data_IF_203929458701
#
_entry.id   IF_203929458701
#
_cell.length_a   1.000
_cell.length_b   1.000
_cell.length_c   1.000
_cell.angle_alpha   90.00
_cell.angle_beta   90.00
_cell.angle_gamma   90.00
#
_symmetry.space_group_name_H-M   'P 1'
#
loop_
_entity.id
_entity.type
_entity.pdbx_description
1 polymer ?
#
# COMPACT_ATOMS: atom_id res chain seq x y z
N UNK A 1 -7.61 21.53 15.37
CA UNK A 1 -6.99 22.96 15.06
C UNK A 1 -6.76 22.72 13.49
N UNK A 2 -7.17 23.50 12.63
CA UNK A 2 -6.49 23.85 11.14
C UNK A 2 -5.42 24.30 11.28
N UNK A 3 -4.44 24.11 10.03
CA UNK A 3 -3.52 25.13 10.06
C UNK A 3 -3.82 26.09 9.00
N UNK A 4 -3.30 27.02 8.63
CA UNK A 4 -3.44 28.20 8.18
C UNK A 4 -3.16 27.97 6.72
N UNK A 5 -3.25 26.71 6.07
CA UNK A 5 -3.05 25.82 4.49
C UNK A 5 -4.24 24.95 4.58
N UNK A 6 -4.97 24.73 5.78
CA UNK A 6 -5.87 23.57 5.55
C UNK A 6 -5.66 22.25 5.24
N UNK A 7 -4.30 22.20 6.10
CA UNK A 7 -3.60 20.47 5.46
C UNK A 7 -3.77 19.76 7.09
N UNK A 8 -3.87 20.02 7.81
CA UNK A 8 -4.42 19.31 8.53
C UNK A 8 -5.39 17.90 8.24
N UNK A 9 -6.10 18.06 7.52
CA UNK A 9 -7.23 17.41 6.85
C UNK A 9 -6.49 16.34 5.85
N UNK A 10 -5.55 16.28 5.74
CA UNK A 10 -4.33 15.18 4.95
C UNK A 10 -3.43 14.78 5.52
N UNK A 11 -3.25 15.22 6.49
CA UNK A 11 -2.31 14.59 7.82
C UNK A 11 -2.29 13.97 8.84
N UNK A 12 -3.42 14.04 9.72
CA UNK A 12 -4.68 13.49 10.62
C UNK A 12 -4.92 12.56 10.86
N UNK A 13 -4.44 11.90 11.59
CA UNK A 13 -4.84 10.30 11.96
C UNK A 13 -6.14 10.29 12.27
N UNK A 14 -6.80 11.19 12.51
CA UNK A 14 -8.14 10.93 12.79
C UNK A 14 -8.92 11.56 11.30
N UNK A 15 -8.32 11.98 10.37
CA UNK A 15 -8.77 12.66 9.13
C UNK A 15 -9.58 11.54 8.60
N UNK A 16 -11.03 11.37 7.88
CA UNK A 16 -11.67 10.69 7.37
C UNK A 16 -10.98 10.54 5.88
N UNK A 17 -10.02 11.76 5.58
CA UNK A 17 -9.46 11.23 4.18
C UNK A 17 -8.90 10.22 3.81
N UNK A 18 -8.08 9.75 5.13
CA UNK A 18 -6.48 8.88 4.80
C UNK A 18 -7.01 7.79 5.02
N UNK A 19 -8.13 7.68 6.14
CA UNK A 19 -8.63 6.30 6.40
C UNK A 19 -9.43 5.76 5.15
N UNK A 20 -10.07 6.59 4.48
CA UNK A 20 -11.25 6.30 3.41
C UNK A 20 -10.37 5.80 1.97
N UNK A 21 -9.27 6.67 1.66
CA UNK A 21 -8.59 6.32 0.85
C UNK A 21 -7.74 5.06 1.07
N UNK A 22 -7.24 4.62 2.04
CA UNK A 22 -6.45 3.26 2.35
C UNK A 22 -7.59 2.25 2.46
N UNK A 23 -8.59 2.41 2.70
CA UNK A 23 -9.64 0.99 2.18
C UNK A 23 -10.10 1.40 1.06
N UNK A 24 -10.51 2.03 0.56
CA UNK A 24 -10.93 1.74 -1.02
C UNK A 24 -9.73 1.22 -1.61
N UNK A 25 -8.52 2.02 -1.72
CA UNK A 25 -7.34 1.38 -2.46
C UNK A 25 -7.14 -0.37 -1.85
N UNK A 26 -7.36 -0.72 -0.95
CA UNK A 26 -7.93 -1.93 -0.64
C UNK A 26 -8.46 -2.82 -1.03
N UNK A 27 -9.76 -2.40 -1.12
CA UNK A 27 -11.17 -2.93 -1.40
C UNK A 27 -10.89 -3.06 -3.02
N UNK A 28 -10.30 -1.71 -3.67
CA UNK A 28 -9.96 -1.95 -5.02
C UNK A 28 -8.74 -2.70 -6.16
N UNK A 29 -7.71 -3.22 -4.87
CA UNK A 29 -6.62 -3.61 -5.50
C UNK A 29 -7.24 -5.58 -5.50
N UNK A 30 -8.24 -5.85 -3.72
CA UNK A 30 -8.89 -6.88 -3.94
C UNK A 30 -10.00 -7.53 -4.84
N UNK A 31 -10.48 -6.49 -4.95
CA UNK A 31 -11.84 -6.83 -6.29
C UNK A 31 -10.84 -6.73 -7.73
N UNK A 32 -9.67 -6.18 -7.98
CA UNK A 32 -8.66 -6.29 -9.06
C UNK A 32 -8.20 -7.78 -9.04
N UNK A 33 -7.81 -8.08 -7.83
CA UNK A 33 -7.33 -9.47 -7.79
C UNK A 33 -8.47 -10.71 -7.94
N UNK A 34 -9.38 -10.49 -7.82
CA UNK A 34 -10.62 -11.42 -7.49
C UNK A 34 -11.12 -11.71 -9.31
N UNK A 35 -11.34 -10.12 -9.90
CA UNK A 35 -11.62 -10.56 -11.81
C UNK A 35 -10.40 -11.08 -12.22
N UNK A 36 -8.76 -11.26 -11.82
CA UNK A 36 -7.86 -11.73 -12.01
C UNK A 36 -7.65 -13.10 -11.65
N UNK A 37 -8.83 -13.57 -10.92
CA UNK A 37 -8.90 -15.03 -10.20
C UNK A 37 -8.29 -15.35 -9.48
N UNK A 38 -7.56 -14.39 -9.10
CA UNK A 38 -6.39 -14.72 -7.40
C UNK A 38 -7.26 -13.91 -6.26
N UNK A 39 -8.33 -14.88 -6.18
CA UNK A 39 -8.43 -14.90 -4.71
C UNK A 39 -7.79 -14.10 -3.40
N UNK A 40 -8.48 -13.28 -2.80
CA UNK A 40 -7.77 -12.47 -1.60
C UNK A 40 -8.32 -12.48 -0.77
N UNK A 41 -8.00 -12.57 0.60
CA UNK A 41 -8.78 -11.50 2.21
C UNK A 41 -7.69 -10.62 2.32
N UNK A 42 -8.62 -9.80 2.66
CA UNK A 42 -8.22 -8.63 3.49
C UNK A 42 -7.97 -8.64 5.21
N UNK A 43 -6.92 -8.36 5.89
CA UNK A 43 -6.96 -8.35 7.37
C UNK A 43 -6.17 -10.32 7.74
N UNK A 44 -5.65 -10.59 6.89
CA UNK A 44 -5.12 -12.08 6.75
C UNK A 44 -4.99 -12.84 8.48
N UNK A 45 -5.48 -13.58 9.20
CA UNK A 45 -5.51 -14.38 10.45
C UNK A 45 -4.07 -15.13 10.54
N UNK A 46 -3.62 -15.13 11.52
CA UNK A 46 -2.67 -16.53 12.11
C UNK A 46 -1.50 -16.57 12.00
N UNK A 47 -1.04 -16.23 10.72
CA UNK A 47 0.57 -16.26 10.16
C UNK A 47 1.58 -15.14 10.62
N UNK A 48 0.77 -13.59 10.47
CA UNK A 48 1.74 -12.58 10.83
C UNK A 48 1.41 -12.21 12.50
N UNK A 49 0.60 -12.68 12.90
CA UNK A 49 0.53 -12.35 14.78
C UNK A 49 1.39 -12.34 15.40
N UNK A 50 2.43 -13.70 15.52
CA UNK A 50 3.26 -14.01 15.94
C UNK A 50 4.02 -12.69 16.66
N UNK A 51 4.37 -12.02 15.34
CA UNK A 51 5.71 -10.75 15.02
C UNK A 51 4.64 -9.33 15.37
N UNK A 52 3.52 -9.50 15.64
CA UNK A 52 2.60 -8.19 16.07
C UNK A 52 2.78 -7.10 14.53
N UNK A 53 2.68 -8.08 13.44
CA UNK A 53 2.63 -8.09 12.07
C UNK A 53 1.62 -7.66 11.29
N UNK A 54 0.69 -6.58 11.04
CA UNK A 54 -0.56 -7.72 10.00
C UNK A 54 -0.43 -6.22 8.58
N UNK A 55 -0.26 -7.52 7.78
CA UNK A 55 -0.33 -6.67 6.23
C UNK A 55 -1.99 -6.56 6.37
N UNK A 56 -2.43 -6.14 5.31
CA UNK A 56 -3.60 -5.73 5.10
C UNK A 56 -4.89 -6.44 4.02
N UNK A 57 -3.55 -7.46 3.17
CA UNK A 57 -4.32 -8.32 2.51
C UNK A 57 -3.36 -9.45 2.37
N UNK A 58 -3.72 -11.04 1.51
CA UNK A 58 -3.03 -11.71 1.42
C UNK A 58 -3.87 -12.65 0.38
N UNK A 59 -3.19 -12.98 -1.09
CA UNK A 59 -3.64 -13.96 -1.99
C UNK A 59 -3.88 -15.60 -1.24
N UNK A 60 -5.17 -16.24 -1.61
CA UNK A 60 -5.44 -17.70 -0.76
C UNK A 60 -4.69 -18.11 -2.09
N UNK A 61 -4.44 -17.85 -2.96
CA UNK A 61 -3.33 -18.79 -4.14
C UNK A 61 -2.03 -18.25 -4.67
N UNK A 62 -1.06 -18.95 -5.14
CA UNK A 62 0.23 -18.22 -5.33
C UNK A 62 -0.03 -17.61 -6.10
N UNK A 63 0.66 -16.37 -6.13
CA UNK A 63 0.96 -15.55 -6.92
C UNK A 63 2.04 -15.48 -7.85
N UNK A 64 3.30 -15.51 -7.58
CA UNK A 64 4.63 -15.18 -7.96
C UNK A 64 5.52 -16.35 -7.24
N UNK A 65 6.19 -17.00 -8.34
CA UNK A 65 7.40 -18.21 -7.87
C UNK A 65 6.57 -19.61 -7.01
N UNK A 66 5.40 -19.52 -6.80
CA UNK A 66 5.10 -20.63 -5.77
C UNK A 66 4.51 -19.73 -4.84
N UNK A 67 4.64 -18.46 -4.30
CA UNK A 67 4.10 -17.74 -3.44
C UNK A 67 3.40 -17.15 -3.37
N UNK A 68 2.24 -17.14 -2.04
CA UNK A 68 1.08 -15.84 -1.97
C UNK A 68 1.93 -14.99 -2.09
N UNK A 69 1.19 -13.55 -2.56
CA UNK A 69 1.03 -12.42 -2.78
C UNK A 69 0.39 -12.12 -1.32
N UNK A 70 1.42 -10.93 -0.67
CA UNK A 70 0.62 -10.02 0.72
C UNK A 70 1.13 -8.61 0.36
N UNK A 71 -0.06 -7.91 0.99
CA UNK A 71 0.38 -6.24 0.99
C UNK A 71 0.03 -5.71 1.91
N UNK A 72 0.77 -4.34 2.05
CA UNK A 72 -0.12 -3.37 2.87
C UNK A 72 0.16 -1.83 2.23
N UNK A 73 -0.71 -1.55 2.32
CA UNK A 73 -1.17 0.18 2.03
C UNK A 73 -0.70 0.86 2.82
N UNK A 74 0.13 1.87 2.64
CA UNK A 74 0.23 3.16 2.46
C UNK A 74 -0.23 4.24 2.17
N UNK A 75 -1.51 5.58 2.45
CA UNK A 75 -1.44 6.53 2.05
C UNK A 75 -0.40 7.88 2.57
N UNK A 76 0.56 8.75 1.86
CA UNK A 76 1.52 9.08 2.80
C UNK A 76 0.56 10.71 2.19
N UNK A 77 1.15 11.87 2.97
CA UNK A 77 0.95 13.08 2.75
C UNK A 77 2.02 13.63 2.32
N UNK A 78 2.33 14.22 0.69
CA UNK A 78 3.38 14.79 0.00
C UNK A 78 3.35 16.04 0.70
N UNK A 79 2.82 16.85 1.17
CA UNK A 79 2.97 18.30 1.78
C UNK A 79 3.65 18.18 3.60
N UNK A 80 3.42 16.55 3.89
CA UNK A 80 4.37 16.75 5.40
C UNK A 80 6.18 17.32 4.74
N UNK A 81 6.04 18.09 6.35
CA UNK A 81 7.75 18.97 6.05
C UNK A 81 8.75 18.00 5.86
N UNK A 82 8.59 16.45 6.06
CA UNK A 82 9.97 15.64 6.02
C UNK A 82 9.73 15.35 4.23
N UNK A 83 8.58 15.48 3.23
CA UNK A 83 8.48 15.02 1.92
C UNK A 83 8.42 16.13 1.16
N UNK A 84 8.04 17.12 1.12
CA UNK A 84 7.54 18.60 0.61
C UNK A 84 8.26 18.66 -0.39
N UNK A 85 10.15 18.71 0.07
CA UNK A 85 11.18 18.93 -0.76
C UNK A 85 11.13 17.44 -1.57
N UNK A 86 11.11 16.85 -1.34
CA UNK A 86 11.16 15.62 -2.60
C UNK A 86 9.88 15.04 -3.57
N UNK A 87 8.41 15.62 -2.26
CA UNK A 87 7.65 15.50 -3.69
C UNK A 87 7.21 16.63 -4.63
N UNK A 88 7.93 17.64 -3.95
CA UNK A 88 8.11 19.30 -4.65
C UNK A 88 9.05 19.18 -5.96
N UNK A 89 10.03 18.01 -6.28
CA UNK A 89 10.95 18.08 -7.06
C UNK A 89 10.62 16.30 -8.19
N UNK A 90 10.25 15.37 -7.46
CA UNK A 90 9.57 14.49 -8.05
C UNK A 90 8.16 13.69 -7.33
N UNK A 91 7.28 13.31 -8.24
CA UNK A 91 6.00 12.99 -8.10
C UNK A 91 5.95 11.58 -7.63
N UNK A 92 5.78 11.17 -6.43
CA UNK A 92 5.58 9.67 -5.77
C UNK A 92 6.94 9.44 -5.20
N UNK A 93 7.64 10.06 -5.07
CA UNK A 93 9.00 10.08 -4.07
C UNK A 93 8.63 10.17 -2.80
N UNK A 94 7.84 10.36 -2.19
CA UNK A 94 7.12 9.77 -0.51
C UNK A 94 6.25 9.05 -0.40
N UNK A 95 5.73 8.15 -1.72
CA UNK A 95 5.14 7.14 -2.14
C UNK A 95 6.38 5.90 -1.78
N UNK A 96 7.45 6.38 -2.79
CA UNK A 96 8.63 5.45 -3.05
C UNK A 96 9.28 5.09 -1.46
N UNK A 97 9.34 5.76 -0.66
CA UNK A 97 9.67 6.29 0.31
C UNK A 97 8.84 5.64 1.53
N UNK A 98 7.80 5.53 1.26
CA UNK A 98 6.79 4.62 2.61
C UNK A 98 6.96 3.11 1.78
N UNK A 99 6.91 2.80 0.38
CA UNK A 99 7.39 1.48 0.08
C UNK A 99 8.62 0.69 0.75
N UNK A 100 9.65 1.39 0.97
CA UNK A 100 11.02 1.20 0.99
C UNK A 100 10.84 0.89 2.71
N UNK A 101 10.25 1.84 3.58
CA UNK A 101 9.89 1.83 5.31
C UNK A 101 9.04 0.33 5.15
N UNK A 102 7.94 0.46 4.25
CA UNK A 102 7.04 -0.94 4.09
C UNK A 102 8.35 -2.39 3.73
N UNK A 103 8.74 -2.58 3.09
CA UNK A 103 10.23 -3.30 2.84
C UNK A 103 10.93 -3.71 3.52
N UNK A 104 11.52 -2.71 4.16
CA UNK A 104 12.66 -3.16 5.42
C UNK A 104 11.37 -3.48 7.11
N UNK A 105 10.24 -3.25 7.06
CA UNK A 105 9.75 -3.65 7.95
C UNK A 105 9.17 -5.26 7.91
N UNK A 106 9.24 -5.51 6.42
CA UNK A 106 8.21 -7.02 5.72
C UNK A 106 9.64 -7.81 5.69
N UNK A 107 11.12 -7.82 5.96
CA UNK A 107 12.43 -8.30 4.87
C UNK A 107 12.05 -9.30 5.45
N UNK A 108 11.35 -9.91 7.04
CA UNK A 108 11.70 -11.39 6.86
C UNK A 108 10.36 -12.49 6.05
N UNK A 109 9.13 -11.35 5.98
CA UNK A 109 8.39 -12.28 5.53
C UNK A 109 8.67 -12.70 4.00
N UNK A 110 9.62 -11.52 2.88
CA UNK A 110 10.27 -11.95 1.61
C UNK A 110 10.51 -13.38 1.23
N UNK A 111 10.90 -14.10 2.75
CA UNK A 111 11.33 -15.43 2.09
C UNK A 111 10.39 -16.20 2.23
N UNK A 112 8.92 -16.31 2.44
CA UNK A 112 7.92 -17.09 2.68
C UNK A 112 7.14 -16.97 1.63
N UNK A 113 6.67 -15.54 1.45
CA UNK A 113 5.78 -14.66 0.84
C UNK A 113 6.72 -13.71 -0.32
N UNK A 114 5.56 -13.28 -1.64
CA UNK A 114 5.80 -12.02 -2.31
C UNK A 114 5.22 -10.75 -1.75
N UNK A 115 5.77 -10.12 -1.13
CA UNK A 115 5.59 -8.79 -0.45
C UNK A 115 5.72 -7.88 -1.01
N UNK A 116 4.67 -7.32 -1.24
CA UNK A 116 4.69 -5.88 -2.42
C UNK A 116 4.07 -4.80 -1.06
N UNK A 117 4.72 -3.48 -0.49
CA UNK A 117 3.99 -2.53 -0.29
C UNK A 117 3.41 -1.45 -1.16
N UNK A 118 2.27 -0.81 -0.62
CA UNK A 118 1.49 -0.38 -1.97
C UNK A 118 1.78 1.09 -1.35
N UNK A 119 2.41 2.43 -1.78
CA UNK A 119 1.95 3.66 -1.56
C UNK A 119 1.57 4.55 -2.44
N UNK A 120 0.68 5.52 -2.04
CA UNK A 120 0.11 6.44 -2.77
C UNK A 120 0.40 7.63 -1.79
N UNK A 121 1.02 8.85 -2.77
CA UNK A 121 0.84 9.98 -2.39
C UNK A 121 -0.46 10.64 -1.95
N UNK A 122 -0.82 11.94 -1.13
CA UNK A 122 -2.34 12.22 -0.81
C UNK A 122 -2.54 13.13 -2.29
N UNK A 123 -1.78 13.57 -3.30
CA UNK A 123 -2.18 14.15 -4.97
C UNK A 123 -2.11 12.57 -5.88
N UNK A 124 -2.72 11.96 -5.80
CA UNK A 124 -2.62 10.87 -6.24
C UNK A 124 -1.17 9.60 -6.74
N UNK A 125 0.37 10.41 -7.03
CA UNK A 125 1.28 9.46 -7.48
C UNK A 125 1.52 8.03 -6.44
N UNK A 126 1.48 6.93 -7.45
CA UNK A 126 1.68 6.01 -6.75
C UNK A 126 3.44 5.25 -6.94
N UNK A 127 3.87 4.65 -6.01
CA UNK A 127 5.02 4.10 -5.68
C UNK A 127 5.32 3.11 -6.63
N UNK A 128 6.43 2.96 -6.86
CA UNK A 128 6.76 2.09 -7.93
C UNK A 128 6.82 0.43 -7.53
N UNK A 129 6.56 -0.03 -6.52
CA UNK A 129 5.85 -1.37 -6.11
C UNK A 129 4.49 -1.47 -6.26
N UNK A 130 3.77 -0.29 -5.78
CA UNK A 130 2.23 -0.24 -6.01
C UNK A 130 1.73 -0.44 -7.78
N UNK A 131 2.94 0.60 -8.72
CA UNK A 131 3.02 0.57 -9.81
C UNK A 131 2.97 -0.45 -10.68
N UNK A 132 4.03 -1.46 -10.18
CA UNK A 132 4.28 -3.09 -10.74
C UNK A 132 3.42 -4.06 -10.20
N UNK A 133 2.38 -4.34 -9.00
CA UNK A 133 1.43 -4.66 -8.95
C UNK A 133 0.38 -4.43 -9.63
N UNK A 134 -0.03 -2.89 -9.62
CA UNK A 134 -1.72 -3.24 -10.29
C UNK A 134 -0.96 -3.23 -11.86
N UNK A 135 -0.18 -3.13 -12.25
CA UNK A 135 0.09 -3.58 -13.76
C UNK A 135 -0.12 -4.67 -14.36
N UNK A 136 0.66 -5.70 -12.98
CA UNK A 136 0.63 -7.34 -13.27
C UNK A 136 -0.73 -7.86 -12.98
N UNK A 137 -1.54 -6.99 -12.42
CA UNK A 137 -2.86 -7.80 -12.18
C UNK A 137 -3.86 -7.16 -13.02
N UNK A 138 -3.51 -5.82 -13.51
CA UNK A 138 -4.45 -5.55 -14.61
C UNK A 138 -4.52 -6.46 -16.05
N UNK A 139 -2.87 -6.79 -16.59
CA UNK A 139 -2.52 -7.88 -17.50
C UNK A 139 -2.77 -9.06 -17.42
N UNK A 140 -3.34 -9.38 -16.37
CA UNK A 140 -3.96 -10.60 -15.41
C UNK A 140 -5.75 -10.83 -15.90
N UNK A 141 -5.90 -9.64 -15.98
CA UNK A 141 -7.50 -9.32 -16.21
C UNK A 141 -8.18 -9.91 -17.44
N UNK A 142 -9.03 -11.22 -17.61
CA UNK A 142 -9.59 -11.56 -19.02
C UNK A 142 -10.12 -10.81 -19.81
#
# INVERSE_FOLDING_TARGET
MVDELGQHGLSCKYSAGCHSRHNALNESLRRALATAQVPAILEPPGSFRADKRRPDGMSQVPWKNGKELVWDVKVVDALAQMNVVDSSKRAGSAAEEAEKRKKAKYVDIGQQFSFYPVGLETFGPWGPSATELFETVGKSIP
#
